data_IF_638464832563
#
_entry.id   IF_638464832563
#
_cell.length_a   1.000
_cell.length_b   1.000
_cell.length_c   1.000
_cell.angle_alpha   90.00
_cell.angle_beta   90.00
_cell.angle_gamma   90.00
#
_symmetry.space_group_name_H-M   'P 1'
#
loop_
_entity.id
_entity.type
_entity.pdbx_description
1 polymer ?
#
# COMPACT_ATOMS: atom_id res chain seq x y z
N UNK A 1 14.56 12.05 -8.83
CA UNK A 1 15.23 10.86 -8.63
C UNK A 1 15.57 10.33 -10.31
N UNK A 2 16.45 10.36 -10.53
CA UNK A 2 16.91 9.81 -12.43
C UNK A 2 15.91 8.51 -12.50
N UNK A 3 15.57 7.37 -11.80
CA UNK A 3 15.31 5.92 -12.43
C UNK A 3 13.49 6.36 -11.72
N UNK A 4 12.93 5.59 -12.52
CA UNK A 4 11.52 5.67 -12.94
C UNK A 4 11.14 3.83 -12.52
N UNK A 5 11.84 3.07 -12.48
CA UNK A 5 11.09 1.86 -12.02
C UNK A 5 12.50 0.88 -12.37
N UNK A 6 12.45 -0.17 -11.30
CA UNK A 6 13.28 -1.50 -11.32
C UNK A 6 12.37 -2.61 -11.46
N UNK A 7 13.09 -3.58 -12.30
CA UNK A 7 12.25 -4.78 -12.47
C UNK A 7 13.40 -5.77 -11.76
N UNK A 8 12.49 -6.65 -10.81
CA UNK A 8 13.96 -7.68 -10.03
C UNK A 8 13.14 -9.13 -10.72
N UNK A 9 13.62 -10.12 -10.91
CA UNK A 9 13.21 -11.27 -11.07
C UNK A 9 13.95 -12.11 -9.75
N UNK A 10 13.38 -12.81 -9.00
CA UNK A 10 13.50 -13.75 -8.23
C UNK A 10 13.71 -15.46 -7.52
N UNK A 11 13.83 -16.21 -7.54
CA UNK A 11 13.46 -17.23 -7.10
C UNK A 11 13.09 -17.71 -5.54
N UNK A 12 12.42 -16.99 -4.85
CA UNK A 12 11.19 -16.88 -4.12
C UNK A 12 10.34 -17.82 -4.38
N UNK A 13 10.30 -19.09 -2.92
CA UNK A 13 9.48 -19.50 -3.21
C UNK A 13 7.85 -19.08 -2.71
N UNK A 14 7.38 -17.65 -2.31
CA UNK A 14 6.89 -16.88 -2.54
C UNK A 14 6.17 -16.73 -3.65
N UNK A 15 6.71 -16.15 -4.64
CA UNK A 15 6.83 -15.55 -6.31
C UNK A 15 6.80 -17.02 -7.05
N UNK A 16 6.98 -18.19 -7.27
CA UNK A 16 6.86 -19.53 -7.80
C UNK A 16 5.08 -19.80 -8.35
N UNK A 17 4.37 -19.46 -7.48
CA UNK A 17 2.78 -19.14 -7.67
C UNK A 17 2.78 -18.32 -8.88
N UNK A 18 3.54 -17.44 -9.46
CA UNK A 18 3.06 -16.58 -10.42
C UNK A 18 2.51 -15.35 -9.63
N UNK A 19 3.03 -15.31 -8.20
CA UNK A 19 3.11 -13.71 -7.95
C UNK A 19 4.05 -12.56 -8.08
N UNK A 20 3.40 -11.58 -8.60
CA UNK A 20 4.25 -10.35 -8.95
C UNK A 20 4.11 -9.80 -7.44
N UNK A 21 4.82 -8.65 -6.87
CA UNK A 21 4.55 -8.00 -5.95
C UNK A 21 5.37 -6.55 -6.70
N UNK A 22 4.66 -5.43 -6.77
CA UNK A 22 4.54 -4.28 -6.57
C UNK A 22 4.90 -3.01 -5.38
N UNK A 23 6.38 -2.98 -5.43
CA UNK A 23 6.19 -1.56 -4.21
C UNK A 23 5.85 -0.18 -5.34
N UNK A 24 5.20 0.62 -4.46
CA UNK A 24 4.84 1.64 -5.28
C UNK A 24 5.31 2.87 -4.12
N UNK A 25 5.87 3.79 -4.74
CA UNK A 25 6.74 4.91 -3.80
C UNK A 25 5.53 5.82 -3.07
N UNK A 26 5.81 6.35 -1.85
CA UNK A 26 4.99 6.46 -0.26
C UNK A 26 4.16 7.38 -1.27
N UNK A 27 2.63 8.15 -0.57
CA UNK A 27 1.81 9.02 -0.60
C UNK A 27 2.68 10.85 -0.24
N UNK A 28 3.64 10.22 0.61
CA UNK A 28 3.81 11.60 0.78
C UNK A 28 4.88 12.40 -0.30
N UNK A 29 5.29 11.33 -1.33
CA UNK A 29 6.42 12.33 -2.40
C UNK A 29 5.48 13.27 -2.64
N UNK A 30 5.87 14.44 -3.06
CA UNK A 30 5.03 16.06 -3.38
C UNK A 30 5.10 15.49 -4.71
N UNK A 31 5.69 14.80 -5.75
CA UNK A 31 5.61 14.30 -6.81
C UNK A 31 4.50 13.92 -7.76
N UNK A 32 3.58 14.76 -7.87
CA UNK A 32 2.49 14.23 -8.80
C UNK A 32 2.85 12.85 -9.93
N UNK A 33 4.10 12.72 -10.10
CA UNK A 33 4.63 11.64 -11.41
C UNK A 33 4.08 10.69 -10.14
N UNK A 34 4.31 10.38 -9.36
CA UNK A 34 4.23 9.02 -8.42
C UNK A 34 2.99 8.78 -8.41
N UNK A 35 1.77 9.58 -8.06
CA UNK A 35 0.44 9.14 -7.55
C UNK A 35 0.02 8.86 -9.41
N UNK A 36 0.47 8.89 -10.20
CA UNK A 36 0.30 8.46 -11.50
C UNK A 36 0.58 7.40 -11.72
N UNK A 37 1.81 6.83 -11.59
CA UNK A 37 2.53 5.32 -11.01
C UNK A 37 1.73 4.59 -10.54
N UNK A 38 1.07 4.95 -8.83
CA UNK A 38 0.45 4.09 -8.44
C UNK A 38 -0.48 3.94 -8.76
N UNK A 39 -1.94 5.07 -9.53
CA UNK A 39 -3.15 4.63 -10.09
C UNK A 39 -2.52 3.53 -11.52
N UNK A 40 -1.83 3.60 -12.06
CA UNK A 40 -1.19 2.78 -12.86
C UNK A 40 -1.07 1.53 -12.65
N UNK A 41 -0.64 1.47 -11.69
CA UNK A 41 -0.39 -0.06 -11.47
C UNK A 41 -1.41 -0.53 -10.37
N UNK A 42 -2.13 0.24 -9.82
CA UNK A 42 -3.55 0.03 -9.17
C UNK A 42 -4.82 -0.50 -10.12
N UNK A 43 -4.78 -0.33 -11.69
CA UNK A 43 -5.20 -0.73 -12.93
C UNK A 43 -5.48 -2.29 -13.16
N UNK A 44 -4.06 -2.71 -12.94
CA UNK A 44 -3.59 -4.20 -13.41
C UNK A 44 -3.80 -4.56 -12.43
N UNK A 45 -3.25 -4.20 -11.39
CA UNK A 45 -3.45 -5.15 -9.41
C UNK A 45 -4.96 -6.06 -9.25
N UNK A 46 -4.88 -6.80 -9.23
CA UNK A 46 -6.15 -7.84 -8.52
C UNK A 46 -5.77 -8.01 -7.22
N UNK A 47 -5.00 -7.26 -6.61
CA UNK A 47 -5.17 -6.93 -4.72
C UNK A 47 -4.57 -6.06 -4.43
N UNK A 48 -4.65 -4.71 -3.50
CA UNK A 48 -3.65 -3.90 -2.72
C UNK A 48 -4.08 -4.25 -1.61
N UNK A 49 -2.80 -4.37 -0.83
CA UNK A 49 -2.14 -4.18 0.25
C UNK A 49 -1.80 -2.52 0.64
N UNK A 50 -2.34 -2.03 1.88
CA UNK A 50 -2.22 -0.65 1.94
C UNK A 50 -1.15 -0.67 3.74
N UNK A 51 -0.32 0.04 3.86
CA UNK A 51 0.51 -0.31 4.72
C UNK A 51 0.11 0.94 6.24
N UNK A 52 0.18 0.85 6.75
CA UNK A 52 0.11 2.35 7.82
C UNK A 52 0.79 1.68 8.87
N UNK A 53 1.08 2.88 9.48
CA UNK A 53 2.03 2.72 10.80
C UNK A 53 1.43 2.54 11.54
N UNK A 54 1.43 1.56 12.77
CA UNK A 54 0.21 1.41 13.88
C UNK A 54 0.01 2.48 14.74
N UNK A 55 1.27 3.52 15.20
CA UNK A 55 1.51 4.30 16.25
C UNK A 55 1.10 5.81 15.51
N UNK A 56 0.50 5.64 14.17
CA UNK A 56 0.59 6.97 13.56
C UNK A 56 -0.56 6.70 12.34
N UNK A 57 -1.60 5.61 12.58
CA UNK A 57 -2.48 5.50 11.49
C UNK A 57 -3.38 6.25 11.26
N UNK A 58 -4.11 6.36 9.97
CA UNK A 58 -4.83 7.06 9.19
C UNK A 58 -4.36 8.46 8.92
N UNK A 59 -3.68 8.91 8.47
CA UNK A 59 -3.57 10.50 8.39
C UNK A 59 -3.90 10.90 7.41
N UNK A 60 -4.42 12.07 6.86
CA UNK A 60 -5.39 12.87 6.15
C UNK A 60 -5.16 12.24 4.28
N UNK A 61 -3.67 12.15 4.16
CA UNK A 61 -3.69 11.67 2.77
C UNK A 61 -3.82 9.73 2.71
N UNK A 62 -3.84 8.79 3.67
CA UNK A 62 -4.16 8.02 3.89
C UNK A 62 -5.50 7.89 3.58
N UNK A 63 -6.04 8.44 4.58
CA UNK A 63 -8.02 8.43 4.63
C UNK A 63 -7.99 8.82 2.92
N UNK A 64 -7.63 9.86 2.30
CA UNK A 64 -8.65 10.59 1.14
C UNK A 64 -7.59 9.62 -0.19
N UNK A 65 -6.25 8.81 -0.02
CA UNK A 65 -6.28 7.37 -0.86
C UNK A 65 -7.01 6.60 -1.02
N UNK A 66 -7.23 6.30 0.40
CA UNK A 66 -8.26 4.62 0.66
C UNK A 66 -9.34 5.23 -0.08
N UNK A 67 -10.48 6.12 -0.26
CA UNK A 67 -11.40 7.18 0.06
C UNK A 67 -11.67 6.30 -2.18
N UNK A 68 -10.29 7.59 -2.48
CA UNK A 68 -10.05 7.24 -3.61
C UNK A 68 -9.88 5.85 -4.33
N UNK A 69 -9.26 5.12 -3.79
CA UNK A 69 -9.68 3.30 -4.43
C UNK A 69 -10.47 2.85 -4.34
N UNK A 70 -11.49 3.33 -3.16
CA UNK A 70 -12.87 2.44 -2.79
C UNK A 70 -13.68 2.88 -4.16
N UNK A 71 -13.61 4.39 -4.46
CA UNK A 71 -14.31 5.06 -5.38
C UNK A 71 -14.20 4.42 -6.98
N UNK A 72 -12.74 5.07 -6.95
CA UNK A 72 -12.36 4.60 -8.71
C UNK A 72 -11.46 3.52 -9.16
N UNK A 73 -11.04 2.39 -8.23
CA UNK A 73 -10.62 1.09 -8.28
C UNK A 73 -11.97 0.26 -8.71
N UNK A 74 -11.02 -0.49 -10.04
CA UNK A 74 -11.72 -1.89 -10.21
C UNK A 74 -11.13 -2.79 -9.01
N UNK A 75 -10.73 -2.64 -8.01
CA UNK A 75 -10.09 -3.48 -6.97
C UNK A 75 -11.27 -4.48 -6.11
N UNK A 76 -11.37 -5.62 -6.24
CA UNK A 76 -12.34 -6.38 -5.63
C UNK A 76 -12.42 -6.38 -3.91
N UNK A 77 -11.57 -6.25 -3.85
CA UNK A 77 -10.88 -6.45 -2.62
C UNK A 77 -9.23 -5.63 -2.43
N UNK A 78 -9.13 -4.80 -1.02
CA UNK A 78 -8.01 -4.27 -0.32
C UNK A 78 -7.92 -5.03 0.90
N UNK A 79 -6.72 -4.75 1.24
CA UNK A 79 -6.37 -5.56 2.93
C UNK A 79 -5.55 -4.46 3.64
N UNK A 80 -5.97 -3.71 4.62
CA UNK A 80 -5.10 -2.63 5.71
C UNK A 80 -4.39 -3.24 6.61
N UNK A 81 -3.01 -2.80 6.44
CA UNK A 81 -1.65 -3.84 7.41
C UNK A 81 -1.70 -2.70 8.11
N UNK A 82 -1.76 -2.88 9.64
CA UNK A 82 -1.01 -2.03 10.54
C UNK A 82 0.43 -2.21 10.98
N UNK A 83 1.35 -1.59 10.17
CA UNK A 83 2.70 -1.51 10.80
C UNK A 83 3.38 -1.53 11.61
N UNK A 84 4.82 -2.08 12.16
CA UNK A 84 5.24 -1.28 13.66
C UNK A 84 4.11 -1.87 14.96
N UNK A 85 3.51 -2.70 14.84
CA UNK A 85 2.40 -3.59 15.77
C UNK A 85 3.26 -3.22 17.04
N UNK A 86 4.56 -3.75 16.88
CA UNK A 86 5.61 -3.87 18.09
C UNK A 86 5.67 -2.54 19.26
N UNK A 87 5.24 -1.28 18.24
CA UNK A 87 5.18 -0.46 18.96
C UNK A 87 4.25 0.54 20.08
N UNK A 88 3.32 -0.34 19.87
CA UNK A 88 1.91 0.06 20.49
C UNK A 88 1.64 -1.43 21.78
N UNK A 89 0.93 -1.08 22.62
CA UNK A 89 0.53 -1.77 23.52
C UNK A 89 -0.25 -3.09 22.93
N UNK A 90 -0.78 -4.45 23.51
CA UNK A 90 -1.65 -4.92 22.08
C UNK A 90 -3.42 -3.88 22.90
N UNK A 91 -3.73 -4.13 23.98
CA UNK A 91 -5.12 -3.21 24.36
C UNK A 91 -5.21 -1.76 23.40
N UNK A 92 -3.75 -0.59 23.05
CA UNK A 92 -4.09 0.18 22.32
C UNK A 92 -4.33 -0.03 20.20
N UNK A 93 -3.22 -1.31 20.33
CA UNK A 93 -3.28 -2.14 19.03
C UNK A 93 -4.65 -2.69 18.68
N UNK A 94 -6.02 -3.14 19.65
CA UNK A 94 -6.94 -3.49 19.47
C UNK A 94 -7.86 -1.91 19.47
N UNK A 95 -7.47 -1.29 20.03
CA UNK A 95 -8.29 0.00 19.95
C UNK A 95 -8.57 0.90 18.53
N UNK A 96 -7.41 0.34 17.56
CA UNK A 96 -7.11 1.44 16.60
C UNK A 96 -7.12 0.28 15.32
N UNK A 97 -7.66 -0.80 15.67
CA UNK A 97 -8.54 -1.85 14.98
C UNK A 97 -9.57 -2.06 14.27
N UNK A 98 -10.59 -1.34 15.89
CA UNK A 98 -11.80 -1.87 16.42
C UNK A 98 -12.83 -0.32 15.47
#
# INVERSE_FOLDING_TARGET
ALIKKIEIKSHLDFLKNNISIVDTPGLDDVVVQREIVTNEYLRESDFLIHLMNASQSLTQKDADFLVHCLLNSRLSKFLIVLTKADLLSKKDLEEVIV
#
